data_IF_318583907581
#
_entry.id   IF_318583907581
#
_cell.length_a   1.000
_cell.length_b   1.000
_cell.length_c   1.000
_cell.angle_alpha   90.00
_cell.angle_beta   90.00
_cell.angle_gamma   90.00
#
_symmetry.space_group_name_H-M   'P 1'
#
loop_
_entity.id
_entity.type
_entity.pdbx_description
1 polymer ?
#
# COMPACT_ATOMS: atom_id res chain seq x y z
N UNK A 1 22.98 13.94 -13.21
CA UNK A 1 22.08 12.37 -13.64
C UNK A 1 21.59 11.86 -12.91
N UNK A 2 20.31 12.52 -12.97
CA UNK A 2 19.04 12.13 -11.47
C UNK A 2 18.45 10.19 -12.69
N UNK A 3 19.50 9.52 -11.86
CA UNK A 3 18.67 7.95 -12.31
C UNK A 3 17.12 7.80 -11.84
N UNK A 4 17.05 7.26 -12.96
CA UNK A 4 15.18 6.89 -12.99
C UNK A 4 14.79 5.04 -12.25
N UNK A 5 13.78 6.18 -11.29
CA UNK A 5 13.42 5.24 -10.22
C UNK A 5 11.88 5.20 -10.99
N UNK A 6 11.85 4.09 -11.41
CA UNK A 6 9.93 3.53 -11.70
C UNK A 6 9.15 3.09 -11.13
N UNK A 7 8.78 4.42 -10.14
CA UNK A 7 8.42 4.99 -9.13
C UNK A 7 6.69 3.65 -9.03
N UNK A 8 6.59 2.50 -8.29
CA UNK A 8 5.98 1.82 -7.49
C UNK A 8 4.51 2.49 -7.05
N UNK A 9 3.85 3.29 -7.74
CA UNK A 9 2.39 4.67 -7.33
C UNK A 9 1.81 3.66 -6.53
N UNK A 10 2.18 3.46 -5.38
CA UNK A 10 0.74 3.15 -4.41
C UNK A 10 1.19 3.76 -2.99
N UNK A 11 2.00 4.21 -2.69
CA UNK A 11 2.49 4.81 -1.29
C UNK A 11 1.34 6.30 -0.96
N UNK A 12 0.58 6.56 -1.32
CA UNK A 12 -0.50 7.93 -0.71
C UNK A 12 -1.93 7.36 -1.14
N UNK A 13 -2.87 8.02 -0.13
CA UNK A 13 -4.54 8.61 -0.68
C UNK A 13 -5.43 7.53 -0.30
N UNK A 14 -5.20 5.97 0.29
CA UNK A 14 -6.22 5.54 0.64
C UNK A 14 -6.54 5.48 2.11
N UNK A 15 -5.25 6.11 2.68
CA UNK A 15 -4.71 6.17 4.23
C UNK A 15 -6.21 6.06 5.34
N UNK A 16 -6.54 7.44 5.06
CA UNK A 16 -7.20 8.21 5.32
C UNK A 16 -9.16 7.88 5.65
N UNK A 17 -9.16 6.18 5.09
CA UNK A 17 -10.58 5.89 5.54
C UNK A 17 -10.49 5.00 6.52
N UNK A 18 -11.18 5.68 7.20
CA UNK A 18 -11.87 4.18 8.39
C UNK A 18 -12.67 3.54 7.71
N UNK A 19 -12.52 2.12 7.86
CA UNK A 19 -13.46 1.30 7.66
C UNK A 19 -14.10 0.34 8.76
N UNK A 20 -15.09 0.74 8.70
CA UNK A 20 -16.00 -0.10 10.36
C UNK A 20 -16.54 -1.65 9.40
N UNK A 21 -16.44 -2.58 10.48
CA UNK A 21 -16.60 -3.78 10.43
C UNK A 21 -15.73 -4.72 9.68
N UNK A 22 -16.07 -5.70 9.07
CA UNK A 22 -15.46 -6.59 8.27
C UNK A 22 -15.54 -6.32 6.62
N UNK A 23 -14.25 -5.98 5.90
CA UNK A 23 -14.10 -5.56 4.63
C UNK A 23 -14.53 -6.74 3.69
N UNK A 24 -15.58 -6.55 2.98
CA UNK A 24 -15.82 -7.73 1.88
C UNK A 24 -15.08 -6.71 0.05
N UNK A 25 -15.79 -8.08 -0.86
CA UNK A 25 -14.92 -7.31 -2.26
C UNK A 25 -15.94 -6.23 -2.53
N UNK A 26 -17.15 -6.05 -2.28
CA UNK A 26 -18.08 -4.82 -2.33
C UNK A 26 -17.69 -3.97 -1.78
N UNK A 27 -17.35 -3.88 -0.48
CA UNK A 27 -17.17 -2.58 0.24
C UNK A 27 -15.16 -2.06 -0.15
N UNK A 28 -14.52 -2.94 -0.54
CA UNK A 28 -12.71 -2.76 -0.94
C UNK A 28 -13.42 -2.03 -2.53
N UNK A 29 -14.32 -1.86 -3.25
CA UNK A 29 -14.38 -1.90 -4.43
C UNK A 29 -15.09 -0.32 -4.31
N UNK A 30 -15.66 -0.28 -3.63
CA UNK A 30 -16.68 1.34 -3.08
C UNK A 30 -15.30 2.09 -2.71
N UNK A 31 -14.66 1.46 -1.61
CA UNK A 31 -13.19 2.59 -1.47
C UNK A 31 -12.43 3.17 -2.12
N UNK A 32 -12.03 2.15 -3.02
CA UNK A 32 -10.74 2.40 -4.32
C UNK A 32 -11.81 3.03 -5.57
N UNK A 33 -13.23 3.11 -5.45
CA UNK A 33 -13.77 4.37 -6.63
C UNK A 33 -13.89 5.49 -6.20
N UNK A 34 -13.94 5.66 -4.51
CA UNK A 34 -14.02 7.25 -4.04
C UNK A 34 -12.49 7.80 -3.65
N UNK A 35 -11.72 6.77 -3.65
CA UNK A 35 -10.25 6.87 -2.96
C UNK A 35 -9.00 7.36 -4.17
N UNK A 36 -9.36 6.33 -4.74
CA UNK A 36 -8.17 5.86 -6.01
C UNK A 36 -7.96 7.36 -6.74
N UNK A 37 -9.35 7.90 -7.52
CA UNK A 37 -9.02 9.14 -8.70
C UNK A 37 -8.04 10.05 -8.10
N UNK A 38 -8.67 10.70 -6.82
CA UNK A 38 -7.73 11.58 -6.04
C UNK A 38 -6.02 11.06 -5.84
N UNK A 39 -5.76 10.39 -5.98
CA UNK A 39 -4.65 9.60 -5.56
C UNK A 39 -3.50 9.87 -6.86
N UNK A 40 -4.54 8.97 -7.96
CA UNK A 40 -3.95 8.94 -9.03
C UNK A 40 -3.68 10.62 -9.69
N UNK A 41 -4.55 11.65 -9.77
CA UNK A 41 -4.28 12.84 -10.03
C UNK A 41 -3.38 13.52 -9.87
N UNK A 42 -2.44 12.95 -8.55
CA UNK A 42 -1.37 13.36 -7.89
C UNK A 42 -0.10 13.04 -8.40
N UNK A 43 -0.06 11.66 -9.21
CA UNK A 43 0.62 11.35 -9.65
C UNK A 43 0.93 11.67 -11.43
N UNK A 44 1.85 12.26 -11.51
CA UNK A 44 2.27 13.07 -12.95
C UNK A 44 3.06 11.68 -13.68
N UNK A 45 2.89 10.70 -13.54
CA UNK A 45 3.51 9.71 -14.62
C UNK A 45 3.19 8.38 -14.85
N UNK A 46 3.10 7.14 -15.28
CA UNK A 46 2.72 6.15 -15.56
C UNK A 46 2.96 5.55 -13.87
N UNK A 47 2.04 4.70 -13.73
CA UNK A 47 2.05 3.74 -12.14
C UNK A 47 1.47 2.18 -12.64
N UNK A 48 1.73 1.84 -11.63
CA UNK A 48 1.40 0.33 -11.26
C UNK A 48 0.73 -0.08 -9.88
N UNK A 49 -0.58 -0.44 -9.91
CA UNK A 49 -1.12 -0.62 -8.99
C UNK A 49 -0.70 -2.47 -8.33
N UNK A 50 -0.47 -2.51 -7.02
CA UNK A 50 -0.14 -3.79 -6.23
C UNK A 50 -1.40 -3.41 -5.21
N UNK A 51 -1.50 -4.64 -5.24
CA UNK A 51 -2.38 -4.95 -3.47
C UNK A 51 -1.91 -7.04 -3.29
N UNK A 52 -2.25 -6.66 -1.78
CA UNK A 52 -1.97 -8.33 -1.51
C UNK A 52 -2.58 -9.25 -2.44
N UNK A 53 -2.71 -10.82 -2.07
CA UNK A 53 -3.81 -11.60 -2.90
C UNK A 53 -5.08 -12.07 -1.83
N UNK A 54 -5.56 -11.15 -1.22
CA UNK A 54 -6.52 -11.82 -0.07
C UNK A 54 -7.70 -12.32 -1.04
N UNK A 55 -8.33 -13.04 -0.64
CA UNK A 55 -9.14 -13.23 -1.44
C UNK A 55 -10.52 -12.54 -1.43
N UNK A 56 -11.24 -11.47 -0.97
CA UNK A 56 -11.64 -10.35 -1.09
C UNK A 56 -11.50 -9.07 -2.59
N UNK A 57 -9.91 -9.66 -2.80
CA UNK A 57 -9.55 -8.78 -4.13
C UNK A 57 -9.57 -9.52 -4.89
N UNK A 58 -10.58 -10.00 -5.63
CA UNK A 58 -11.06 -11.13 -6.84
C UNK A 58 -11.45 -10.60 -8.07
N UNK A 59 -11.59 -11.42 -8.99
CA UNK A 59 -11.35 -11.22 -10.27
C UNK A 59 -11.96 -10.21 -10.90
N UNK A 60 -12.74 -10.02 -10.38
CA UNK A 60 -13.92 -8.70 -10.49
C UNK A 60 -13.49 -7.41 -9.83
N UNK A 61 -12.95 -7.14 -9.19
CA UNK A 61 -11.77 -6.23 -8.65
C UNK A 61 -10.65 -5.59 -9.66
N UNK A 62 -10.07 -7.01 -9.91
CA UNK A 62 -9.06 -6.68 -11.19
C UNK A 62 -9.77 -6.02 -12.29
N UNK A 63 -10.88 -6.86 -13.01
CA UNK A 63 -11.54 -5.97 -14.19
C UNK A 63 -11.82 -4.66 -13.98
N UNK A 64 -12.17 -3.86 -12.73
CA UNK A 64 -12.54 -2.75 -12.32
C UNK A 64 -11.37 -2.03 -12.19
N UNK A 65 -10.22 -2.42 -11.86
CA UNK A 65 -8.88 -1.66 -11.91
C UNK A 65 -7.97 -1.54 -13.39
N UNK A 66 -8.53 -2.26 -14.19
CA UNK A 66 -7.89 -2.40 -15.42
C UNK A 66 -8.76 -1.16 -15.96
N UNK A 67 -10.22 -1.53 -15.98
CA UNK A 67 -10.96 -0.48 -16.73
C UNK A 67 -10.62 0.76 -16.17
N UNK A 68 -10.23 1.37 -15.38
CA UNK A 68 -9.16 2.53 -15.14
C UNK A 68 -8.10 2.86 -15.83
N UNK A 69 -7.45 1.57 -16.29
CA UNK A 69 -6.35 2.15 -17.20
C UNK A 69 -4.90 1.74 -16.58
N UNK A 70 -5.53 1.22 -14.75
CA UNK A 70 -4.11 1.02 -14.27
C UNK A 70 -3.56 -0.49 -14.07
N UNK A 71 -2.16 -0.47 -14.22
CA UNK A 71 -1.27 -1.60 -14.39
C UNK A 71 -1.44 -2.29 -13.42
N UNK A 72 -1.94 -3.77 -13.30
CA UNK A 72 -1.78 -4.52 -12.04
C UNK A 72 -0.48 -5.43 -12.11
N UNK A 73 -0.12 -5.20 -10.62
CA UNK A 73 0.58 -6.28 -10.16
C UNK A 73 0.57 -7.67 -9.56
N UNK A 74 0.83 -8.88 -10.99
CA UNK A 74 0.34 -10.01 -10.72
C UNK A 74 1.68 -11.04 -9.55
N UNK A 75 1.33 -10.29 -8.47
CA UNK A 75 3.06 -10.50 -7.58
C UNK A 75 2.19 -12.58 -7.11
N UNK A 76 2.98 -12.73 -6.69
CA UNK A 76 2.81 -14.15 -6.11
C UNK A 76 1.75 -14.28 -4.97
N UNK A 77 0.85 -15.11 -5.16
CA UNK A 77 0.11 -15.42 -4.06
C UNK A 77 -0.10 -15.60 -2.36
N UNK A 78 1.57 -15.95 -1.70
CA UNK A 78 1.65 -16.11 -0.78
C UNK A 78 2.57 -15.28 -0.27
N UNK A 79 3.07 -14.12 -0.90
CA UNK A 79 4.11 -13.40 -0.58
C UNK A 79 3.87 -11.93 -0.17
N UNK A 80 3.30 -11.62 1.40
CA UNK A 80 3.14 -10.15 2.12
C UNK A 80 4.31 -9.60 2.09
N UNK A 81 5.59 -10.24 2.27
CA UNK A 81 7.06 -10.44 2.13
C UNK A 81 6.98 -8.67 0.84
N UNK A 82 6.75 -9.35 0.31
CA UNK A 82 6.83 -8.37 -1.32
C UNK A 82 6.03 -7.03 -1.61
N UNK A 83 5.41 -6.63 0.10
CA UNK A 83 4.19 -5.46 -0.42
C UNK A 83 5.06 -4.50 0.40
N UNK A 84 5.74 -3.88 -0.41
CA UNK A 84 6.65 -2.88 0.71
C UNK A 84 5.89 -2.35 1.75
N UNK A 85 4.52 -1.53 1.70
CA UNK A 85 2.99 -1.14 2.17
C UNK A 85 3.85 -1.92 3.87
N UNK A 86 3.93 -3.06 3.81
CA UNK A 86 3.98 -4.48 4.80
C UNK A 86 4.60 -3.76 6.24
N UNK A 87 5.83 -2.92 5.42
CA UNK A 87 6.89 -2.59 6.10
C UNK A 87 6.86 -0.86 7.08
N UNK A 88 5.74 0.08 6.51
CA UNK A 88 5.50 1.43 6.51
C UNK A 88 3.82 1.28 7.56
N UNK A 89 3.58 -0.27 7.61
CA UNK A 89 2.30 -0.54 8.50
C UNK A 89 2.99 -1.00 10.18
N UNK A 90 4.09 -1.50 9.78
CA UNK A 90 5.33 -1.93 10.85
C UNK A 90 5.67 -0.63 11.71
N UNK A 91 6.17 0.00 10.69
CA UNK A 91 6.67 1.16 10.75
C UNK A 91 5.25 1.86 11.82
N UNK A 92 4.56 2.25 11.67
CA UNK A 92 2.95 2.98 12.17
C UNK A 92 3.12 2.25 13.51
N UNK A 93 2.32 1.05 13.37
CA UNK A 93 2.09 0.47 14.58
C UNK A 93 3.19 0.60 16.04
N UNK A 94 4.37 0.40 15.52
CA UNK A 94 5.06 1.05 16.57
C UNK A 94 4.99 2.63 17.06
N UNK A 95 5.19 2.88 16.09
CA UNK A 95 4.95 4.17 16.88
C UNK A 95 4.03 4.71 17.66
N UNK A 96 2.13 4.47 17.08
CA UNK A 96 1.62 4.48 17.58
C UNK A 96 1.14 3.40 19.01
N UNK A 97 1.84 2.70 18.72
CA UNK A 97 2.06 2.01 20.22
C UNK A 97 2.60 2.60 20.88
N UNK A 98 4.04 3.56 21.05
CA UNK A 98 4.81 3.93 22.05
C UNK A 98 4.15 5.39 22.52
N UNK A 99 2.94 5.87 21.95
CA UNK A 99 2.07 6.84 22.24
C UNK A 99 1.01 6.20 23.43
N UNK A 100 0.88 4.70 23.56
CA UNK A 100 0.37 4.47 24.73
C UNK A 100 -1.03 4.78 24.49
N UNK A 101 -1.96 5.12 23.83
CA UNK A 101 -3.49 5.48 23.32
C UNK A 101 -4.29 4.76 24.10
N UNK A 102 -4.99 4.64 25.29
CA UNK A 102 -5.99 3.84 25.59
C UNK A 102 -7.83 3.83 25.12
N UNK A 103 -7.35 5.22 23.90
CA UNK A 103 -8.87 5.51 23.74
C UNK A 103 -9.09 5.42 22.16
N UNK A 104 -10.13 4.98 21.75
CA UNK A 104 -10.00 4.75 20.65
C UNK A 104 -10.39 6.20 19.47
N UNK A 105 -10.82 6.91 19.76
CA UNK A 105 -10.84 8.47 18.98
C UNK A 105 -9.36 9.15 19.02
N UNK A 106 -8.35 8.91 20.52
CA UNK A 106 -7.17 9.21 20.44
C UNK A 106 -6.32 8.58 18.99
N UNK A 107 -6.68 7.58 19.08
CA UNK A 107 -6.09 6.37 17.85
C UNK A 107 -5.95 6.91 16.53
N UNK A 108 -7.55 7.30 16.31
CA UNK A 108 -7.60 7.83 14.97
C UNK A 108 -6.89 8.68 15.02
N UNK A 109 -6.45 9.92 15.92
CA UNK A 109 -5.92 10.84 15.63
C UNK A 109 -4.55 10.99 15.49
N UNK A 110 -3.77 9.94 16.44
CA UNK A 110 -2.28 9.67 16.11
C UNK A 110 -2.35 8.86 15.20
N UNK A 111 -2.82 7.72 14.80
CA UNK A 111 -2.56 7.03 13.35
C UNK A 111 -2.28 8.51 12.30
N UNK A 112 -2.63 9.70 12.02
CA UNK A 112 -3.14 10.32 10.78
C UNK A 112 -1.49 11.45 11.35
N UNK A 113 -1.17 11.47 12.40
CA UNK A 113 -0.23 12.12 12.93
C UNK A 113 1.28 11.15 12.76
N UNK A 114 1.13 10.01 13.12
CA UNK A 114 2.39 9.05 13.08
C UNK A 114 2.50 9.07 11.66
N UNK A 115 1.50 8.37 10.79
CA UNK A 115 2.05 8.53 9.31
C UNK A 115 2.30 9.85 8.59
N UNK A 116 1.82 11.34 8.93
CA UNK A 116 2.27 12.31 8.60
C UNK A 116 3.94 12.38 8.68
N UNK A 117 4.14 11.67 10.20
CA UNK A 117 5.59 11.69 10.74
C UNK A 117 6.23 10.68 10.01
N UNK A 118 6.30 9.75 8.94
CA UNK A 118 6.82 9.11 8.49
C UNK A 118 7.86 9.89 7.40
N UNK A 119 9.10 9.95 7.46
CA UNK A 119 9.83 10.53 6.90
C UNK A 119 10.03 10.04 5.71
N UNK A 120 9.87 10.96 4.58
CA UNK A 120 10.02 10.64 2.93
C UNK A 120 10.97 9.44 2.35
N UNK A 121 12.43 9.61 3.55
CA UNK A 121 13.40 8.79 3.08
C UNK A 121 13.51 7.81 3.14
N UNK A 122 12.29 6.96 4.15
CA UNK A 122 12.07 6.22 4.73
C UNK A 122 11.30 5.26 3.55
N UNK A 123 10.37 5.82 2.59
CA UNK A 123 9.70 5.47 1.58
C UNK A 123 10.72 5.69 0.38
N UNK A 124 11.82 5.95 0.21
CA UNK A 124 13.03 5.89 -0.83
C UNK A 124 13.15 4.60 -0.36
N UNK A 125 14.18 4.37 0.31
CA UNK A 125 14.87 3.37 0.93
C UNK A 125 13.64 1.83 0.58
N UNK A 126 12.66 1.94 0.88
CA UNK A 126 11.87 0.93 0.88
C UNK A 126 11.79 0.60 -0.83
N UNK A 127 11.47 2.01 -1.49
CA UNK A 127 11.35 1.39 -2.87
C UNK A 127 12.66 0.88 -3.77
N UNK A 128 13.80 1.44 -3.42
CA UNK A 128 15.07 1.19 -3.88
C UNK A 128 15.45 -0.18 -3.06
N UNK A 129 15.53 -0.92 -1.82
CA UNK A 129 15.33 -1.92 -1.36
C UNK A 129 14.57 -2.77 -2.02
N UNK A 130 13.65 -2.55 -3.03
CA UNK A 130 12.56 -3.77 -3.36
C UNK A 130 13.46 -4.33 -4.70
N UNK A 131 14.14 -4.05 -5.90
CA UNK A 131 14.31 -5.09 -6.41
C UNK A 131 15.50 -5.98 -5.82
N UNK A 132 16.48 -5.49 -4.97
CA UNK A 132 17.14 -6.25 -4.24
C UNK A 132 16.34 -7.59 -3.83
N UNK A 133 15.19 -7.55 -2.83
CA UNK A 133 14.59 -8.66 -1.88
C UNK A 133 13.91 -9.42 -3.04
N UNK A 134 13.61 -8.33 -4.42
CA UNK A 134 13.11 -9.28 -5.90
C UNK A 134 13.64 -10.73 -5.81
N UNK A 135 15.08 -9.84 -6.30
CA UNK A 135 16.14 -10.78 -6.85
C UNK A 135 16.67 -11.76 -5.40
N UNK A 136 16.61 -11.90 -4.33
CA UNK A 136 16.48 -12.88 -2.92
C UNK A 136 15.42 -13.77 -3.31
N UNK A 137 14.46 -13.50 -3.39
CA UNK A 137 12.93 -14.39 -3.77
C UNK A 137 13.02 -15.26 -4.61
N UNK A 138 13.50 -14.85 -5.66
CA UNK A 138 13.95 -15.53 -7.61
C UNK A 138 15.00 -16.42 -6.69
N UNK A 139 16.45 -16.20 -6.34
CA UNK A 139 17.40 -16.93 -5.49
C UNK A 139 16.78 -17.91 -4.75
N UNK A 140 16.36 -17.96 -4.00
CA UNK A 140 15.31 -18.43 -2.79
C UNK A 140 14.27 -19.58 -3.67
N UNK A 141 13.75 -19.57 -4.87
CA UNK A 141 13.15 -19.81 -5.53
C UNK A 141 11.93 -20.14 -4.73
N UNK A 142 11.29 -18.70 -4.32
CA UNK A 142 9.93 -18.78 -3.68
C UNK A 142 9.99 -18.98 -1.96
N UNK A 143 11.66 -19.66 -1.81
CA UNK A 143 11.48 -19.70 -0.27
C UNK A 143 11.45 -18.44 0.43
#
# INVERSE_FOLDING_TARGET
MCRQHHALGLFFFCWNVRVEGIIDSSKYQAILAQNLQASVRKLKRKFTFQHDNDPKHNQSTKKKITRRRLMFWNGPAKRPDLNPIKHLWGDLKRAVHRRCSRNPKDLKHICKEEWANIAMSRYAMLIDYYPKRLSSVIKSKGA
#
